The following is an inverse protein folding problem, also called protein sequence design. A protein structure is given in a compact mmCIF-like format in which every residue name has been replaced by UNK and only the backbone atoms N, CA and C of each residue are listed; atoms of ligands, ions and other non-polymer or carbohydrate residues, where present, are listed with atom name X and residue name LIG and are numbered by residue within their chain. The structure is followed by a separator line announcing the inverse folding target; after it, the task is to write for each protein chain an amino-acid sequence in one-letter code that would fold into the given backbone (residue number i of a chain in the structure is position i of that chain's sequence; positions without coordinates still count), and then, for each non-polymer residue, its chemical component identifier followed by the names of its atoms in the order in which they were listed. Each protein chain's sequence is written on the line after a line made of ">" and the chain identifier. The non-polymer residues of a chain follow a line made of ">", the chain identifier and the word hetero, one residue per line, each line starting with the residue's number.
data_IF_367978661279
#
_entry.id   IF_367978661279
#
_cell.length_a   1.000
_cell.length_b   1.000
_cell.length_c   1.000
_cell.angle_alpha   90.00
_cell.angle_beta   90.00
_cell.angle_gamma   90.00
#
_symmetry.space_group_name_H-M   'P 1'
#
loop_
_entity.id
_entity.type
_entity.pdbx_description
1 polymer ?
#
# COMPACT_ATOMS: atom_id res chain seq x y z
N UNK A 1 13.63 27.85 -7.84
CA UNK A 1 13.40 27.69 -6.15
C UNK A 1 14.91 27.19 -6.19
N UNK A 2 15.54 27.67 -4.53
CA UNK A 2 16.56 27.34 -4.12
C UNK A 2 16.99 25.80 -4.47
N UNK A 3 17.91 25.50 -4.60
CA UNK A 3 18.28 24.17 -4.28
C UNK A 3 18.67 23.30 -3.23
N UNK A 4 18.68 23.61 -2.03
CA UNK A 4 18.78 23.30 -0.71
C UNK A 4 16.83 22.97 -0.35
N UNK A 5 15.99 23.68 -1.09
CA UNK A 5 15.21 23.36 -0.68
C UNK A 5 13.84 21.91 -0.81
N UNK A 6 13.20 21.48 -0.81
CA UNK A 6 12.71 20.21 -0.93
C UNK A 6 11.10 20.67 -1.90
N UNK A 7 11.67 19.78 -3.60
CA UNK A 7 10.83 20.15 -4.06
C UNK A 7 9.43 18.85 -3.94
N UNK A 8 8.47 19.33 -4.01
CA UNK A 8 7.17 18.45 -3.24
C UNK A 8 6.40 18.55 -4.87
N UNK A 9 6.08 17.72 -5.65
CA UNK A 9 5.58 17.19 -6.68
C UNK A 9 3.81 16.80 -6.40
N UNK A 10 2.65 17.46 -6.66
CA UNK A 10 1.60 17.11 -6.56
C UNK A 10 1.03 16.67 -7.88
N UNK A 11 0.10 15.56 -8.44
CA UNK A 11 0.05 14.92 -9.64
C UNK A 11 -1.56 13.97 -9.50
N UNK A 12 -2.49 14.29 -10.28
CA UNK A 12 -3.19 12.93 -10.27
C UNK A 12 -3.19 11.49 -10.59
N UNK A 13 -2.26 11.43 -11.92
CA UNK A 13 -2.18 10.55 -12.50
C UNK A 13 -0.59 10.03 -11.62
N UNK A 14 -0.09 8.79 -11.36
CA UNK A 14 1.29 8.54 -10.92
C UNK A 14 2.40 8.28 -11.90
N UNK A 15 3.49 8.89 -11.37
CA UNK A 15 4.68 8.70 -12.64
C UNK A 15 5.09 6.96 -12.91
N UNK A 16 4.34 6.12 -12.09
CA UNK A 16 4.92 4.47 -12.19
C UNK A 16 3.39 4.19 -12.02
N UNK A 17 2.81 3.70 -13.22
CA UNK A 17 1.89 2.85 -12.93
C UNK A 17 2.24 0.98 -12.80
N UNK A 18 0.98 0.46 -11.57
CA UNK A 18 1.00 -1.25 -11.49
C UNK A 18 1.40 -1.61 -12.48
N UNK A 19 0.23 -1.20 -13.12
CA UNK A 19 0.16 -2.15 -14.39
C UNK A 19 1.09 -2.25 -16.05
N UNK A 20 1.58 -1.44 -15.88
CA UNK A 20 2.70 -0.70 -16.89
C UNK A 20 4.16 -0.18 -16.48
N UNK A 21 4.65 -1.19 -15.56
CA UNK A 21 5.90 -0.80 -14.85
C UNK A 21 6.94 -0.27 -15.61
N UNK A 22 6.95 -0.96 -17.16
CA UNK A 22 8.37 -0.68 -17.49
C UNK A 22 8.03 0.66 -18.61
N UNK A 23 7.08 1.13 -19.04
CA UNK A 23 6.86 2.26 -19.60
C UNK A 23 6.84 3.88 -19.39
N UNK A 24 8.14 4.10 -19.79
CA UNK A 24 9.20 5.41 -19.32
C UNK A 24 8.47 6.20 -20.74
N UNK A 25 7.14 7.03 -20.36
CA UNK A 25 6.40 7.71 -21.07
C UNK A 25 7.64 9.15 -21.69
N UNK A 26 7.37 9.69 -22.79
CA UNK A 26 8.37 11.11 -22.90
C UNK A 26 8.20 12.06 -22.08
N UNK A 27 7.05 12.08 -21.71
CA UNK A 27 6.83 12.95 -20.77
C UNK A 27 7.58 13.36 -18.96
N UNK A 28 7.14 11.86 -18.84
CA UNK A 28 8.07 11.69 -17.69
C UNK A 28 9.64 11.43 -17.49
N UNK A 29 9.95 11.10 -18.45
CA UNK A 29 11.87 11.38 -18.91
C UNK A 29 12.06 12.86 -18.91
N UNK A 30 11.31 13.97 -19.49
CA UNK A 30 10.85 14.90 -19.77
C UNK A 30 10.97 15.33 -18.19
N UNK A 31 10.15 15.61 -17.79
CA UNK A 31 9.95 15.82 -16.12
C UNK A 31 11.54 15.65 -15.34
N UNK A 32 11.57 13.83 -15.73
CA UNK A 32 13.01 13.82 -14.62
C UNK A 32 14.05 14.03 -15.04
N UNK A 33 14.05 14.55 -16.10
CA UNK A 33 15.66 16.15 -16.83
C UNK A 33 15.59 16.96 -16.09
N UNK A 34 14.42 17.46 -15.70
CA UNK A 34 14.45 18.80 -15.22
C UNK A 34 14.40 19.17 -13.63
N UNK A 35 13.87 17.50 -12.93
CA UNK A 35 14.25 17.69 -11.21
C UNK A 35 15.60 16.91 -10.73
N UNK A 36 16.08 15.67 -11.78
CA UNK A 36 16.86 14.48 -11.26
C UNK A 36 18.69 15.39 -10.81
N UNK A 37 18.61 16.53 -10.85
CA UNK A 37 19.93 16.99 -10.38
C UNK A 37 19.64 18.12 -8.87
N UNK A 38 18.44 17.94 -8.48
CA UNK A 38 17.96 18.59 -7.32
C UNK A 38 18.80 17.58 -6.00
N UNK A 39 18.87 17.68 -4.90
CA UNK A 39 19.21 16.79 -3.97
C UNK A 39 17.81 16.28 -2.78
N UNK A 40 17.20 17.00 -3.44
CA UNK A 40 15.43 16.90 -2.54
C UNK A 40 14.47 16.97 -3.47
N UNK A 41 13.68 15.91 -4.09
CA UNK A 41 12.71 15.67 -4.40
C UNK A 41 11.57 14.77 -4.12
N UNK A 42 10.33 15.09 -3.78
CA UNK A 42 9.34 13.98 -3.33
C UNK A 42 8.15 14.38 -4.54
N UNK A 43 7.47 13.37 -4.58
CA UNK A 43 5.84 13.35 -5.15
C UNK A 43 5.14 12.30 -4.58
N UNK A 44 3.50 13.31 -4.96
CA UNK A 44 2.66 12.21 -4.61
C UNK A 44 1.43 12.57 -5.39
N UNK A 45 0.32 11.16 -5.72
CA UNK A 45 -0.75 11.13 -6.90
C UNK A 45 -1.78 10.43 -6.10
N UNK A 46 -2.57 10.58 -6.88
CA UNK A 46 -3.65 9.00 -6.71
C UNK A 46 -4.30 8.51 -7.39
N UNK A 47 -5.46 8.63 -7.94
CA UNK A 47 -5.80 7.97 -9.52
C UNK A 47 -6.38 6.25 -9.42
N UNK A 48 -4.90 5.46 -8.88
CA UNK A 48 -5.11 4.27 -8.67
C UNK A 48 -6.38 3.52 -7.76
N UNK A 49 -6.78 4.08 -6.83
CA UNK A 49 -6.80 3.30 -5.73
C UNK A 49 -6.17 2.36 -5.32
N UNK A 50 -5.03 2.71 -4.68
CA UNK A 50 -4.16 1.89 -3.79
C UNK A 50 -3.00 2.83 -3.29
N UNK A 51 -1.89 2.15 -2.33
CA UNK A 51 -1.39 2.60 -1.76
C UNK A 51 0.14 2.04 -2.23
N UNK A 52 1.54 3.37 -2.19
CA UNK A 52 2.65 2.28 -1.93
C UNK A 52 3.26 4.16 -1.91
N UNK A 53 4.50 3.23 -1.35
CA UNK A 53 5.70 4.17 -1.51
C UNK A 53 6.59 3.58 -2.88
N UNK A 54 7.10 4.07 -3.56
CA UNK A 54 7.75 3.98 -4.94
C UNK A 54 9.08 4.85 -3.85
N UNK A 55 10.01 4.04 -4.86
CA UNK A 55 11.12 4.68 -5.06
C UNK A 55 12.08 4.66 -6.46
N UNK A 56 11.54 5.71 -6.94
CA UNK A 56 11.85 5.25 -8.85
C UNK A 56 13.56 5.62 -8.75
N UNK A 57 14.42 4.60 -9.32
CA UNK A 57 15.85 4.67 -9.21
C UNK A 57 16.10 4.20 -11.30
N UNK A 58 17.31 4.20 -11.55
CA UNK A 58 17.42 3.82 -13.04
C UNK A 58 16.41 3.27 -13.62
N UNK A 59 16.72 1.80 -12.99
CA UNK A 59 15.15 1.20 -13.75
C UNK A 59 13.78 1.37 -14.23
N UNK A 60 13.80 2.92 -13.59
CA UNK A 60 12.46 3.67 -13.66
C UNK A 60 12.82 4.69 -14.83
N UNK A 61 14.56 5.07 -15.41
CA UNK A 61 15.02 5.87 -16.07
C UNK A 61 15.16 7.67 -14.88
N UNK A 62 15.25 7.43 -13.68
CA UNK A 62 15.81 8.22 -13.36
C UNK A 62 17.02 8.07 -12.98
N UNK A 63 17.79 9.42 -12.88
CA UNK A 63 19.67 9.65 -13.00
C UNK A 63 19.77 10.43 -12.26
N UNK A 64 18.73 10.77 -10.71
CA UNK A 64 19.57 11.70 -9.52
C UNK A 64 19.91 10.62 -8.84
N UNK A 65 21.32 11.56 -8.27
CA UNK A 65 22.14 11.02 -6.95
C UNK A 65 21.23 9.96 -6.15
N UNK A 66 19.89 10.12 -5.84
CA UNK A 66 19.19 9.52 -4.59
C UNK A 66 17.95 8.96 -5.44
N UNK A 67 17.20 7.70 -5.13
CA UNK A 67 15.77 7.54 -5.77
C UNK A 67 15.40 8.48 -5.43
N UNK A 68 14.17 9.02 -6.44
CA UNK A 68 12.35 9.86 -6.00
C UNK A 68 11.76 8.75 -5.28
N UNK A 69 11.73 9.54 -4.02
CA UNK A 69 10.43 9.04 -3.58
C UNK A 69 9.09 9.61 -4.49
N UNK A 70 8.55 8.71 -4.28
CA UNK A 70 6.73 8.68 -5.16
C UNK A 70 5.62 7.86 -4.52
N UNK A 71 4.97 9.04 -3.73
CA UNK A 71 3.94 8.10 -2.79
C UNK A 71 2.23 7.93 -4.03
N UNK A 72 2.03 6.59 -3.98
CA UNK A 72 0.93 6.41 -4.74
C UNK A 72 -0.46 6.32 -3.30
N UNK A 73 -0.84 7.31 -3.24
CA UNK A 73 -1.79 7.49 -2.07
C UNK A 73 -2.93 7.01 -2.17
N UNK A 74 -3.58 6.40 -1.07
CA UNK A 74 -4.80 5.46 -0.85
C UNK A 74 -6.17 6.75 -1.04
N UNK A 75 -7.39 6.36 -1.66
CA UNK A 75 -8.02 7.44 -1.48
C UNK A 75 -8.96 7.22 -0.08
N UNK A 76 -9.61 8.26 0.02
CA UNK A 76 -11.13 8.57 1.14
C UNK A 76 -12.13 7.51 0.70
N UNK A 77 -12.70 7.41 -0.11
CA UNK A 77 -13.37 6.51 -1.10
C UNK A 77 -12.89 5.00 -1.53
N UNK A 78 -11.69 4.59 -1.05
CA UNK A 78 -11.64 3.51 -1.49
C UNK A 78 -11.64 3.00 -2.99
N UNK A 79 -12.02 2.33 -3.10
CA UNK A 79 -12.45 1.38 -4.52
C UNK A 79 -13.89 2.10 -4.60
N UNK A 80 -13.45 2.98 -5.13
CA UNK A 80 -15.19 3.82 -5.79
C UNK A 80 -16.32 3.84 -5.06
N UNK A 81 -15.78 3.46 -3.67
CA UNK A 81 -17.46 3.24 -2.51
C UNK A 81 -18.16 2.11 -3.32
N UNK A 82 -17.27 1.08 -3.50
CA UNK A 82 -17.57 -0.15 -3.61
C UNK A 82 -17.46 -1.17 -2.96
N UNK A 83 -18.23 -2.67 -2.64
CA UNK A 83 -18.24 -3.95 -1.91
C UNK A 83 -19.20 -4.04 -0.99
N UNK A 84 -19.39 -5.31 -0.33
CA UNK A 84 -20.30 -5.14 0.32
C UNK A 84 -20.34 -4.51 2.03
N UNK A 85 -21.11 -4.33 2.56
CA UNK A 85 -21.67 -3.22 3.79
C UNK A 85 -20.47 -4.01 4.73
N UNK A 86 -19.49 -3.00 5.39
CA UNK A 86 -18.74 -3.56 6.43
C UNK A 86 -19.67 -3.16 8.46
N UNK A 87 -19.19 -4.05 9.16
CA UNK A 87 -19.57 -3.73 10.39
C UNK A 87 -20.11 -2.14 10.25
N UNK A 88 -19.69 -1.16 10.25
CA UNK A 88 -20.81 0.13 9.96
C UNK A 88 -22.06 0.21 9.30
N UNK A 89 -22.39 -0.60 8.29
CA UNK A 89 -23.43 -1.01 7.20
C UNK A 89 -23.02 0.25 6.19
N UNK A 90 -21.90 0.49 5.72
CA UNK A 90 -21.22 1.00 4.83
C UNK A 90 -20.34 0.39 4.06
N UNK A 91 -19.76 0.52 2.32
CA UNK A 91 -19.10 -0.41 1.84
C UNK A 91 -17.90 -0.29 2.35
N UNK A 92 -17.53 -1.34 2.24
CA UNK A 92 -16.14 -1.66 2.65
C UNK A 92 -15.01 -0.81 1.91
N UNK A 93 -15.26 -0.77 0.42
CA UNK A 93 -14.20 -0.05 -0.08
C UNK A 93 -12.47 0.42 0.25
N UNK A 94 -12.45 -0.91 0.49
CA UNK A 94 -10.79 -0.98 0.48
C UNK A 94 -10.52 -0.42 -0.83
N UNK A 95 -8.91 -0.47 -0.71
CA UNK A 95 -8.00 -0.35 -1.89
C UNK A 95 -7.55 -1.10 -2.67
N UNK A 96 -7.57 -1.31 -3.92
CA UNK A 96 -7.23 -2.65 -5.03
C UNK A 96 -6.52 -3.68 -4.02
N UNK A 97 -5.69 -3.07 -3.64
CA UNK A 97 -4.17 -3.63 -2.68
C UNK A 97 -4.70 -4.23 -1.46
N UNK A 98 -5.80 -3.55 -0.84
CA UNK A 98 -6.11 -4.50 0.52
C UNK A 98 -5.99 -2.93 1.84
N UNK A 99 -5.42 -2.03 1.38
CA UNK A 99 -5.58 -1.01 1.75
C UNK A 99 -6.47 -0.37 2.60
N UNK A 100 -6.97 0.40 3.94
CA UNK A 100 -8.33 0.75 3.77
C UNK A 100 -8.37 1.81 3.64
N UNK A 101 -9.84 2.61 3.28
CA UNK A 101 -10.18 4.01 2.49
C UNK A 101 -9.37 4.54 3.68
N UNK A 102 -8.81 6.10 3.34
CA UNK A 102 -8.05 6.54 4.48
C UNK A 102 -7.45 8.18 3.50
N UNK A 103 -6.81 8.65 4.62
CA UNK A 103 -6.32 9.74 4.06
C UNK A 103 -4.59 10.08 4.59
N UNK A 104 -3.81 10.68 3.80
CA UNK A 104 -2.29 10.58 4.30
C UNK A 104 -2.21 12.24 5.29
N UNK A 105 -1.54 12.33 5.98
CA UNK A 105 -0.74 13.81 6.42
C UNK A 105 0.71 13.88 5.85
N UNK A 106 1.28 14.95 5.55
CA UNK A 106 3.01 15.00 5.39
C UNK A 106 2.94 16.16 6.03
N UNK A 107 4.11 15.82 7.11
CA UNK A 107 4.75 16.36 7.96
C UNK A 107 6.23 17.22 7.61
N UNK A 108 6.61 18.29 7.02
CA UNK A 108 8.18 18.88 6.99
C UNK A 108 8.53 19.28 7.71
N UNK A 109 10.11 18.77 7.28
CA UNK A 109 10.98 19.38 8.52
C UNK A 109 12.23 19.79 7.34
N UNK A 110 12.01 21.29 6.96
CA UNK A 110 13.36 21.45 6.66
C UNK A 110 12.76 20.74 4.92
N UNK A 111 13.91 19.85 4.48
CA UNK A 111 14.06 18.90 3.08
C UNK A 111 13.68 17.62 3.74
N UNK A 112 13.42 17.20 4.69
CA UNK A 112 12.43 15.72 4.86
C UNK A 112 11.14 15.88 5.28
N UNK A 113 10.55 14.87 4.69
CA UNK A 113 9.14 14.49 5.11
C UNK A 113 9.00 13.05 5.22
N UNK A 114 8.06 13.38 6.31
CA UNK A 114 6.69 11.90 6.84
C UNK A 114 5.79 12.16 6.65
N UNK A 115 5.23 10.58 5.69
CA UNK A 115 4.04 10.81 5.38
C UNK A 115 3.51 9.70 6.55
N UNK A 116 2.31 10.15 7.15
CA UNK A 116 1.29 9.25 7.85
C UNK A 116 0.49 9.08 7.80
N UNK A 117 -0.53 7.90 8.05
CA UNK A 117 -1.78 7.48 7.02
C UNK A 117 -2.60 6.80 8.15
N UNK A 118 -3.75 8.14 8.06
CA UNK A 118 -4.91 7.24 8.76
C UNK A 118 -6.30 6.35 8.30
N UNK A 119 -6.58 5.48 8.52
CA UNK A 119 -7.52 4.72 7.90
C UNK A 119 -8.97 5.62 8.61
N UNK A 120 -9.71 5.73 7.48
CA UNK A 120 -11.45 6.65 7.85
C UNK A 120 -12.16 5.77 8.92
N UNK A 121 -12.55 6.68 9.58
CA UNK A 121 -13.44 5.84 10.67
C UNK A 121 -12.85 4.97 11.92
N UNK A 122 -11.81 4.24 11.83
CA UNK A 122 -10.86 3.52 12.46
C UNK A 122 -9.95 4.72 13.68
N UNK A 123 -9.91 3.68 14.90
CA UNK A 123 -8.37 4.45 15.83
C UNK A 123 -7.40 4.74 14.96
N UNK A 124 -6.59 5.50 15.69
CA UNK A 124 -5.33 6.23 15.05
C UNK A 124 -4.04 4.82 14.86
N UNK A 125 -4.20 4.33 15.56
CA UNK A 125 -3.25 2.99 16.01
C UNK A 125 -3.55 1.55 15.21
N UNK A 126 -5.00 1.93 14.29
CA UNK A 126 -5.04 1.21 13.21
C UNK A 126 -4.32 1.25 11.85
N UNK A 127 -3.15 0.64 11.98
CA UNK A 127 -1.74 1.10 11.15
C UNK A 127 -1.46 -0.01 10.33
N UNK A 128 -2.30 -1.68 10.88
CA UNK A 128 -1.79 -2.88 9.74
C UNK A 128 -3.27 -3.51 10.32
N UNK A 129 -3.24 -4.67 9.38
CA UNK A 129 -4.26 -5.79 9.47
C UNK A 129 -3.05 -7.09 9.43
N UNK A 130 -3.47 -8.09 10.57
CA UNK A 130 -2.90 -9.56 10.16
C UNK A 130 -3.82 -10.43 9.65
N UNK A 131 -3.53 -11.46 8.69
CA UNK A 131 -3.91 -12.34 7.86
C UNK A 131 -3.59 -13.53 8.69
N UNK A 132 -4.10 -14.49 8.96
CA UNK A 132 -3.72 -16.05 9.55
C UNK A 132 -5.50 -16.93 9.22
N UNK A 133 -5.06 -17.79 8.64
CA UNK A 133 -6.23 -18.90 8.63
C UNK A 133 -6.87 -19.32 10.20
N UNK A 134 -8.37 -19.31 9.79
CA UNK A 134 -9.25 -19.17 10.86
C UNK A 134 -9.10 -20.54 11.86
N UNK A 135 -8.92 -21.40 10.57
CA UNK A 135 -8.43 -23.22 11.31
C UNK A 135 -7.10 -23.15 11.14
N UNK A 136 -6.76 -23.83 11.92
CA UNK A 136 -5.07 -24.45 11.34
C UNK A 136 -5.61 -25.57 11.72
N UNK A 137 -5.64 -26.88 10.60
CA UNK A 137 -5.26 -28.17 10.61
C UNK A 137 -4.28 -28.94 11.93
N UNK A 138 -4.77 -30.08 12.40
CA UNK A 138 -4.26 -31.14 13.30
C UNK A 138 -3.11 -31.60 12.48
N UNK A 139 -1.50 -31.42 12.84
CA UNK A 139 -0.48 -32.25 12.27
C UNK A 139 0.44 -31.02 11.31
N UNK A 140 -0.09 -29.85 11.26
CA UNK A 140 0.36 -28.27 10.79
C UNK A 140 1.17 -28.58 11.55
N UNK A 141 2.69 -28.08 10.73
CA UNK A 141 4.19 -27.61 11.74
C UNK A 141 4.28 -26.04 12.00
N UNK A 142 3.50 -25.44 10.46
CA UNK A 142 3.74 -24.02 10.48
C UNK A 142 2.62 -23.33 9.81
N UNK A 143 2.46 -22.01 10.29
CA UNK A 143 1.00 -21.49 9.31
C UNK A 143 1.79 -19.49 8.39
N UNK A 144 1.23 -19.86 7.02
CA UNK A 144 1.89 -18.83 6.86
C UNK A 144 0.46 -17.95 7.55
N UNK A 145 1.56 -16.40 7.82
CA UNK A 145 0.74 -15.24 8.16
C UNK A 145 1.07 -14.23 7.26
N UNK A 146 0.22 -13.48 7.07
CA UNK A 146 0.56 -11.87 5.99
C UNK A 146 0.22 -10.75 7.50
N UNK A 147 0.70 -9.47 7.07
CA UNK A 147 0.75 -8.33 7.62
C UNK A 147 0.74 -7.83 6.57
N UNK A 148 -0.30 -6.98 6.08
CA UNK A 148 -0.59 -5.39 5.64
C UNK A 148 -0.58 -4.59 6.30
N UNK A 149 0.61 -3.86 6.54
CA UNK A 149 1.29 -2.77 6.80
C UNK A 149 0.82 -1.28 6.35
N UNK A 150 -0.13 -0.56 5.79
CA UNK A 150 -0.86 0.08 5.29
C UNK A 150 -0.52 1.51 4.77
N UNK A 151 0.63 1.97 5.36
CA UNK A 151 1.93 3.15 5.31
C UNK A 151 3.35 2.63 5.09
N UNK A 152 3.43 0.65 5.17
CA UNK A 152 4.61 0.52 4.79
C UNK A 152 5.39 0.61 3.61
N UNK A 153 6.80 1.10 3.70
CA UNK A 153 7.48 0.88 2.58
C UNK A 153 8.68 -0.14 2.36
N UNK A 154 9.58 -0.04 1.41
CA UNK A 154 10.90 -0.94 1.47
C UNK A 154 11.84 -0.42 3.35
N UNK A 155 11.71 0.62 3.24
CA UNK A 155 12.41 0.63 4.51
C UNK A 155 11.70 0.24 5.75
N UNK A 156 10.54 -0.23 6.25
CA UNK A 156 9.93 -0.89 7.24
C UNK A 156 10.52 -1.74 7.88
N UNK A 157 10.68 -2.30 9.13
CA UNK A 157 10.96 -3.55 9.85
C UNK A 157 9.82 -4.07 10.16
N UNK A 158 9.15 -5.13 9.65
CA UNK A 158 8.24 -6.23 10.57
C UNK A 158 8.67 -7.53 10.92
N UNK A 159 7.87 -7.29 12.28
CA UNK A 159 7.98 -8.58 13.07
C UNK A 159 7.04 -8.62 13.97
N UNK A 160 7.17 -10.40 13.93
CA UNK A 160 5.58 -10.79 14.38
C UNK A 160 5.84 -11.95 15.55
N UNK A 161 5.01 -11.79 16.77
CA UNK A 161 5.27 -13.18 17.95
C UNK A 161 4.20 -14.01 17.87
N UNK A 162 3.69 -15.14 18.64
CA UNK A 162 3.20 -15.44 19.25
C UNK A 162 2.79 -15.59 20.53
N UNK A 163 1.65 -14.95 21.06
CA UNK A 163 1.59 -14.49 22.84
C UNK A 163 2.70 -13.92 23.11
N UNK A 164 2.68 -13.33 23.89
CA UNK A 164 3.20 -12.44 25.00
C UNK A 164 4.90 -12.80 24.66
N UNK A 165 5.23 -14.29 25.01
CA UNK A 165 6.48 -15.00 25.26
C UNK A 165 7.15 -15.28 24.37
N UNK A 166 6.73 -15.44 23.07
CA UNK A 166 7.00 -15.78 21.99
C UNK A 166 8.36 -15.23 21.64
N UNK A 167 8.69 -16.20 20.46
CA UNK A 167 10.33 -15.22 19.97
C UNK A 167 9.61 -14.68 18.74
N UNK A 168 10.63 -13.52 18.70
CA UNK A 168 10.21 -12.03 17.58
C UNK A 168 10.63 -13.29 16.19
N UNK A 169 9.71 -13.04 15.26
CA UNK A 169 10.10 -13.67 13.67
C UNK A 169 10.03 -12.53 12.93
N UNK A 170 11.04 -12.10 12.04
CA UNK A 170 10.90 -11.40 10.87
C UNK A 170 10.12 -11.69 9.57
N UNK A 171 9.06 -10.70 9.59
CA UNK A 171 8.36 -10.76 8.05
C UNK A 171 9.10 -10.93 6.86
N UNK A 172 8.78 -11.04 5.80
CA UNK A 172 9.68 -10.48 4.44
C UNK A 172 9.04 -9.75 3.98
N UNK A 173 9.02 -8.59 3.06
CA UNK A 173 8.12 -7.96 2.69
C UNK A 173 7.54 -8.76 1.04
N UNK A 174 7.27 -8.46 0.79
CA UNK A 174 6.43 -9.32 -0.75
C UNK A 174 5.45 -8.32 -1.36
N UNK A 175 5.23 -8.48 -2.67
CA UNK A 175 3.96 -7.88 -3.92
C UNK A 175 3.47 -8.92 -4.49
N UNK A 176 2.35 -9.15 -3.24
CA UNK A 176 1.47 -10.32 -4.27
C UNK A 176 -0.18 -9.43 -3.61
N UNK A 177 -0.91 -10.48 -4.00
CA UNK A 177 -2.39 -10.09 -3.87
C UNK A 177 -2.69 -9.64 -2.42
N UNK A 178 -3.57 -9.11 -1.59
CA UNK A 178 -3.80 -9.20 -0.45
C UNK A 178 -4.65 -10.09 -0.01
N UNK A 179 -4.72 -11.19 0.87
CA UNK A 179 -5.65 -12.10 1.25
C UNK A 179 -7.11 -12.24 1.51
N UNK A 180 -7.04 -10.87 2.06
CA UNK A 180 -8.33 -10.62 2.90
C UNK A 180 -9.48 -9.77 1.52
N UNK A 181 -8.59 -8.93 0.50
CA UNK A 181 -9.22 -8.69 -0.67
C UNK A 181 -9.81 -9.54 -1.35
N UNK A 182 -8.73 -10.79 -1.52
CA UNK A 182 -9.44 -11.83 -2.15
C UNK A 182 -10.64 -12.66 -1.85
N UNK A 183 -10.30 -12.50 -0.54
CA UNK A 183 -11.92 -13.22 0.82
C UNK A 183 -12.87 -12.51 0.50
N UNK A 184 -12.36 -11.22 1.01
CA UNK A 184 -13.69 -10.59 0.35
C UNK A 184 -14.63 -10.32 -1.08
N UNK A 185 -13.66 -10.69 -2.27
CA UNK A 185 -14.18 -10.88 -3.64
C UNK A 185 -14.56 -12.61 -3.64
N UNK A 186 -14.07 -12.97 -2.99
CA UNK A 186 -14.84 -14.34 -3.41
C UNK A 186 -16.20 -14.39 -2.40
N UNK A 187 -16.36 -13.72 -1.51
CA UNK A 187 -17.50 -14.04 -0.71
C UNK A 187 -18.52 -12.88 -1.67
N UNK A 188 -18.63 -12.04 -2.57
CA UNK A 188 -19.18 -10.99 -2.91
C UNK A 188 -19.77 -12.29 -4.29
N UNK A 189 -18.53 -12.81 -5.29
CA UNK A 189 -18.87 -14.04 -5.89
C UNK A 189 -19.47 -14.95 -5.35
N UNK A 190 -20.02 -15.21 -4.34
CA UNK A 190 -20.41 -16.57 -4.08
C UNK A 190 -22.35 -15.98 -3.38
N UNK A 191 -22.75 -14.92 -3.61
CA UNK A 191 -23.47 -13.76 -3.32
C UNK A 191 -24.91 -14.43 -4.02
N UNK A 192 -26.21 -14.63 -3.56
CA UNK A 192 -27.24 -14.81 -4.43
C UNK A 192 -28.15 -13.69 -4.60
N UNK A 193 -27.68 -12.42 -3.96
CA UNK A 193 -28.34 -10.61 -4.17
C UNK A 193 -26.91 -10.55 -4.93
N UNK A 194 -27.01 -10.10 -6.23
CA UNK A 194 -25.70 -9.39 -6.62
C UNK A 194 -25.64 -8.12 -6.66
N UNK A 195 -24.55 -7.60 -5.90
CA UNK A 195 -24.32 -6.11 -5.41
C UNK A 195 -23.98 -5.34 -7.33
N UNK A 196 -25.31 -5.40 -7.75
CA UNK A 196 -24.88 -4.78 -9.17
C UNK A 196 -24.39 -3.36 -9.59
N UNK A 197 -23.34 -3.42 -9.96
CA UNK A 197 -22.44 -2.57 -10.02
C UNK A 197 -21.79 -1.54 -8.19
N UNK A 198 -21.38 -2.28 -7.44
CA UNK A 198 -21.06 -2.09 -6.75
C UNK A 198 -20.33 -3.24 -5.84
N UNK A 199 -20.07 -4.25 -6.88
CA UNK A 199 -18.98 -5.51 -6.12
C UNK A 199 -17.46 -4.71 -6.17
N UNK A 200 -16.68 -5.05 -5.41
CA UNK A 200 -15.19 -4.80 -6.04
C UNK A 200 -13.99 -4.97 -6.66
N UNK A 201 -13.30 -3.98 -7.07
CA UNK A 201 -12.27 -4.04 -8.60
C UNK A 201 -11.81 -5.27 -8.40
N UNK A 202 -11.13 -5.76 -9.99
CA UNK A 202 -10.27 -6.17 -9.59
C UNK A 202 -9.02 -5.81 -8.73
N UNK A 203 -8.44 -6.99 -7.84
CA UNK A 203 -7.41 -6.29 -7.29
C UNK A 203 -5.85 -6.01 -8.12
N UNK A 204 -5.30 -5.42 -6.90
CA UNK A 204 -3.80 -5.17 -7.45
C UNK A 204 -2.97 -5.81 -6.67
N UNK A 205 -1.45 -6.18 -6.92
CA UNK A 205 -0.76 -6.27 -6.09
C UNK A 205 -0.36 -5.21 -4.80
N UNK A 206 -0.30 -5.68 -4.13
CA UNK A 206 0.05 -4.47 -2.48
C UNK A 206 1.43 -4.78 -2.41
N UNK A 207 2.04 -3.10 -2.33
CA UNK A 207 3.28 -2.87 -2.13
C UNK A 207 3.56 -2.33 -0.74
N UNK A 208 3.22 -2.87 0.27
CA UNK A 208 3.23 -2.99 1.80
C UNK A 208 2.49 -4.46 2.47
N UNK A 209 2.71 -5.19 2.02
CA UNK A 209 2.61 -6.46 2.40
C UNK A 209 3.93 -7.22 2.93
N UNK A 210 3.56 -7.84 4.30
CA UNK A 210 4.53 -8.61 4.27
C UNK A 210 3.72 -10.05 4.69
N UNK A 211 4.70 -11.26 4.86
CA UNK A 211 4.66 -12.67 5.12
C UNK A 211 5.76 -13.28 5.78
N UNK A 212 5.16 -14.14 6.72
CA UNK A 212 6.39 -15.03 7.48
C UNK A 212 5.31 -16.67 7.56
N UNK A 213 5.91 -17.68 7.51
CA UNK A 213 5.90 -18.86 8.35
C UNK A 213 5.75 -19.17 9.80
N UNK A 214 4.57 -19.28 10.24
CA UNK A 214 4.82 -18.93 11.35
C UNK A 214 4.54 -20.69 12.36
N UNK A 215 5.72 -21.20 12.92
CA UNK A 215 6.07 -22.45 13.64
C UNK A 215 4.72 -22.52 14.87
N UNK A 216 4.25 -23.69 14.71
CA UNK A 216 3.27 -24.20 15.75
C UNK A 216 3.83 -24.70 16.84
N UNK A 217 4.35 -24.95 17.19
CA UNK A 217 5.02 -25.98 18.36
C UNK A 217 5.07 -27.01 18.36
#
# INVERSE_FOLDING_TARGET
>A
LPENELLMLMMHIPLKDSESPLKVTAERARLFRLIEKRPYTMSISGHEHWHAHLFLDEKDGWQGATPHHHVVNVTVCGSWWRGEPDELGIPHALGRDGAPRGYSTITFDGHQAVVDYKASRRPADYQLRIEVPDVVQAGEEEVLVYANVFNGSRDSKVRMRLGEKGAWINLKKTVELDPDFLALKKREAGRRDKLEGIDLPAPVPSHHLWKAELPLG
#
